data_IF_852870095499
#
_entry.id   IF_852870095499
#
_cell.length_a   1.000
_cell.length_b   1.000
_cell.length_c   1.000
_cell.angle_alpha   90.00
_cell.angle_beta   90.00
_cell.angle_gamma   90.00
#
_symmetry.space_group_name_H-M   'P 1'
#
loop_
_entity.id
_entity.type
_entity.pdbx_description
1 polymer ?
#
# COMPACT_ATOMS: atom_id res chain seq x y z
N UNK A 1 5.75 21.07 6.16
CA UNK A 1 4.33 20.91 6.81
C UNK A 1 3.91 19.56 7.68
N UNK A 2 3.20 19.82 8.40
CA UNK A 2 3.30 18.71 9.91
C UNK A 2 2.30 18.10 9.78
N UNK A 3 1.96 17.08 8.47
CA UNK A 3 0.73 16.00 8.80
C UNK A 3 0.28 15.54 9.58
N UNK A 4 -0.99 15.04 9.96
CA UNK A 4 -1.48 14.30 11.46
C UNK A 4 -1.59 12.55 10.65
N UNK A 5 -1.27 12.07 11.49
CA UNK A 5 -1.19 10.38 11.10
C UNK A 5 -3.05 10.18 10.64
N UNK A 6 -2.31 9.79 9.72
CA UNK A 6 -3.74 9.63 8.53
C UNK A 6 -3.67 8.97 7.68
N UNK A 7 -4.82 8.67 6.53
CA UNK A 7 -4.86 8.20 4.78
C UNK A 7 -4.93 9.97 3.93
N UNK A 8 -4.11 10.18 3.67
CA UNK A 8 -4.15 11.60 2.65
C UNK A 8 -3.93 11.39 0.86
N UNK A 9 -5.18 12.09 0.15
CA UNK A 9 -4.91 11.79 -1.21
C UNK A 9 -3.92 12.89 -1.99
N UNK A 10 -2.81 12.52 -2.85
CA UNK A 10 -2.04 13.43 -2.92
C UNK A 10 -2.07 13.10 -4.60
N UNK A 11 -1.76 14.59 -5.05
CA UNK A 11 -1.56 14.54 -6.18
C UNK A 11 0.07 14.45 -6.51
N UNK A 12 0.26 13.53 -7.73
CA UNK A 12 2.06 13.69 -7.95
C UNK A 12 2.43 14.93 -9.11
N UNK A 13 3.11 15.17 -9.71
CA UNK A 13 3.56 15.78 -10.31
C UNK A 13 4.84 15.28 -11.17
N UNK A 14 3.86 14.16 -11.69
CA UNK A 14 4.29 13.10 -12.87
C UNK A 14 3.49 13.80 -14.04
N UNK A 15 4.06 13.70 -14.96
CA UNK A 15 3.52 13.88 -16.90
C UNK A 15 2.11 13.37 -17.16
N UNK A 16 1.10 12.63 -16.15
CA UNK A 16 0.24 12.36 -16.13
C UNK A 16 -0.40 12.80 -14.91
N UNK A 17 -1.40 13.28 -14.80
CA UNK A 17 -2.22 13.82 -13.77
C UNK A 17 -2.46 12.52 -12.68
N UNK A 18 -2.02 11.94 -12.04
CA UNK A 18 -2.02 10.87 -11.30
C UNK A 18 -2.51 11.14 -9.33
N UNK A 19 -3.40 10.34 -9.12
CA UNK A 19 -3.55 10.31 -7.07
C UNK A 19 -2.85 9.84 -7.16
N UNK A 20 -2.45 9.71 -5.72
CA UNK A 20 -2.04 8.37 -4.82
C UNK A 20 -2.66 8.76 -3.79
N UNK A 21 -2.27 7.50 -2.85
CA UNK A 21 -2.75 7.17 -1.74
C UNK A 21 -1.25 7.66 -0.62
N UNK A 22 -1.00 8.95 0.14
CA UNK A 22 0.00 9.13 0.80
C UNK A 22 -0.65 8.27 2.43
N UNK A 23 -0.04 7.74 3.42
CA UNK A 23 0.09 7.39 4.43
C UNK A 23 0.73 7.69 5.41
N UNK A 24 0.48 8.55 6.47
CA UNK A 24 1.16 9.29 7.77
C UNK A 24 1.09 8.38 8.98
N UNK A 25 2.18 8.12 9.60
CA UNK A 25 2.03 7.30 11.22
C UNK A 25 2.97 8.04 11.65
N UNK A 26 3.04 7.81 13.00
CA UNK A 26 4.29 8.21 13.85
C UNK A 26 4.64 6.84 14.74
N UNK A 27 6.07 6.98 14.69
CA UNK A 27 6.31 5.44 15.19
C UNK A 27 7.79 6.30 15.78
N UNK A 28 8.47 5.84 17.19
CA UNK A 28 9.62 6.71 17.63
C UNK A 28 10.08 7.52 17.86
N UNK A 29 8.96 8.24 18.21
CA UNK A 29 9.20 10.01 17.54
C UNK A 29 9.01 10.69 16.35
N UNK A 30 9.38 9.53 15.25
CA UNK A 30 9.41 9.80 14.12
C UNK A 30 8.35 9.95 13.18
N UNK A 31 8.23 10.87 12.25
CA UNK A 31 6.78 10.83 11.57
C UNK A 31 7.24 9.70 9.82
N UNK A 32 6.48 8.88 9.96
CA UNK A 32 6.64 8.11 8.74
C UNK A 32 5.49 8.38 7.13
N UNK A 33 6.35 8.06 5.98
CA UNK A 33 5.39 8.35 5.53
C UNK A 33 5.53 7.37 4.08
N UNK A 34 4.30 6.52 3.14
CA UNK A 34 4.16 5.44 2.51
C UNK A 34 3.25 5.89 1.16
N UNK A 35 3.90 5.96 -0.15
CA UNK A 35 2.68 5.94 -0.79
C UNK A 35 2.52 5.08 -1.31
N UNK A 36 1.18 4.83 -2.25
CA UNK A 36 0.36 3.33 -2.42
C UNK A 36 0.98 2.39 -1.32
N UNK A 37 1.14 2.21 -0.16
CA UNK A 37 0.82 1.10 0.44
C UNK A 37 3.15 0.50 0.04
N UNK A 38 3.69 1.95 -0.44
CA UNK A 38 5.36 1.03 -0.92
C UNK A 38 6.15 1.20 0.54
N UNK A 39 7.55 1.35 -0.05
CA UNK A 39 8.34 1.69 1.10
C UNK A 39 8.07 2.58 1.73
N UNK A 40 8.47 2.53 3.04
CA UNK A 40 8.49 3.55 4.59
C UNK A 40 9.68 4.25 3.94
N UNK A 41 9.06 5.81 3.88
CA UNK A 41 9.98 7.09 3.72
C UNK A 41 10.17 8.15 4.76
N UNK A 42 11.22 8.85 5.24
CA UNK A 42 11.25 9.81 5.81
C UNK A 42 10.46 11.14 5.17
N UNK A 43 10.80 12.23 5.56
CA UNK A 43 9.84 13.32 5.23
C UNK A 43 10.81 14.16 4.15
N UNK A 44 12.26 13.85 3.82
CA UNK A 44 12.98 14.14 3.00
C UNK A 44 13.16 13.38 1.20
N UNK A 45 12.13 12.67 1.42
CA UNK A 45 11.78 11.71 0.33
C UNK A 45 10.93 12.69 -0.27
N UNK A 46 9.76 13.02 0.49
CA UNK A 46 7.89 13.37 -0.45
C UNK A 46 8.49 15.20 -0.63
N UNK A 47 9.65 15.69 -0.19
CA UNK A 47 9.90 17.13 -0.69
C UNK A 47 11.17 16.96 -1.61
N UNK A 48 11.99 16.06 -1.44
CA UNK A 48 13.21 15.87 -2.92
C UNK A 48 13.05 15.29 -4.00
N UNK A 49 12.25 13.96 -3.56
CA UNK A 49 12.24 12.82 -4.55
C UNK A 49 10.89 12.28 -5.36
N UNK A 50 9.82 12.81 -4.57
CA UNK A 50 8.54 13.09 -5.51
C UNK A 50 7.74 14.15 -5.03
N UNK A 51 7.54 14.83 -5.71
CA UNK A 51 6.99 16.17 -5.08
C UNK A 51 5.59 15.88 -5.42
N UNK A 52 4.65 15.40 -4.58
CA UNK A 52 3.33 15.86 -4.39
C UNK A 52 2.70 16.84 -3.45
N UNK A 53 1.50 16.83 -4.17
CA UNK A 53 0.54 17.99 -3.24
C UNK A 53 -0.73 16.87 -2.55
N UNK A 54 -0.83 17.65 -1.16
CA UNK A 54 -1.42 17.13 -0.50
C UNK A 54 -3.10 17.87 -0.82
N UNK A 55 -3.66 17.30 -1.34
CA UNK A 55 -5.08 17.09 -2.21
C UNK A 55 -5.86 17.59 -0.86
N UNK A 56 -6.60 16.39 0.10
CA UNK A 56 -7.08 16.03 1.14
C UNK A 56 -7.08 14.90 1.84
N UNK A 57 -7.27 14.97 3.01
CA UNK A 57 -7.54 13.81 4.30
C UNK A 57 -8.47 12.75 3.53
N UNK A 58 -8.36 11.70 3.97
CA UNK A 58 -9.44 10.71 3.12
C UNK A 58 -9.78 9.70 5.24
N UNK A 59 -11.16 9.68 5.47
CA UNK A 59 -11.73 9.22 6.32
C UNK A 59 -11.66 7.07 6.28
N UNK A 60 -12.22 7.22 5.04
CA UNK A 60 -12.76 5.87 4.51
C UNK A 60 -12.18 5.43 3.01
N UNK A 61 -11.94 4.40 2.79
CA UNK A 61 -11.26 3.81 0.90
C UNK A 61 -12.40 3.21 0.84
N UNK A 62 -13.13 3.28 0.01
CA UNK A 62 -14.19 2.35 -0.61
C UNK A 62 -13.57 1.88 -1.66
N UNK A 63 -12.97 0.09 -1.06
CA UNK A 63 -12.18 -0.55 -2.43
C UNK A 63 -13.08 -1.55 -2.83
N UNK A 64 -13.35 -0.81 -4.34
CA UNK A 64 -14.20 -2.06 -5.36
C UNK A 64 -13.70 -2.95 -5.80
N UNK A 65 -12.29 -3.48 -6.06
CA UNK A 65 -11.43 -4.13 -6.85
C UNK A 65 -10.22 -4.16 -6.32
N UNK A 66 -10.05 -5.42 -6.13
CA UNK A 66 -8.75 -5.90 -5.72
C UNK A 66 -8.41 -6.73 -6.35
N UNK A 67 -6.90 -6.85 -7.12
CA UNK A 67 -6.45 -8.41 -7.70
C UNK A 67 -5.24 -8.56 -7.34
N UNK A 68 -5.11 -9.57 -7.09
CA UNK A 68 -3.45 -10.29 -6.75
C UNK A 68 -3.24 -11.62 -7.62
N UNK A 69 -2.29 -11.20 -7.80
CA UNK A 69 -1.39 -12.95 -8.74
C UNK A 69 -0.57 -13.65 -7.95
N UNK A 70 -0.90 -14.78 -7.87
CA UNK A 70 0.13 -15.69 -7.65
C UNK A 70 1.18 -16.57 -8.41
N UNK A 71 2.10 -16.44 -8.14
CA UNK A 71 3.21 -17.06 -9.45
C UNK A 71 3.72 -18.30 -8.42
N UNK A 72 3.87 -19.57 -8.72
CA UNK A 72 4.95 -20.28 -8.23
C UNK A 72 5.60 -20.98 -9.79
N UNK A 73 6.71 -21.75 -9.12
CA UNK A 73 7.69 -22.68 -10.02
C UNK A 73 8.02 -24.28 -9.75
N UNK A 74 7.33 -25.15 -10.31
CA UNK A 74 7.43 -26.20 -9.67
C UNK A 74 8.94 -27.10 -9.99
N UNK A 75 9.13 -28.18 -9.70
CA UNK A 75 10.53 -28.87 -9.90
C UNK A 75 11.19 -28.86 -11.22
N UNK A 76 10.45 -28.88 -12.35
CA UNK A 76 10.27 -28.76 -13.37
C UNK A 76 10.82 -27.65 -14.30
N UNK A 77 10.91 -26.06 -12.98
CA UNK A 77 11.06 -25.31 -13.66
C UNK A 77 9.92 -24.24 -14.39
N UNK A 78 8.76 -24.88 -14.63
CA UNK A 78 7.85 -24.52 -15.51
C UNK A 78 6.92 -23.57 -14.23
N UNK A 79 6.28 -22.10 -14.98
CA UNK A 79 5.91 -21.41 -14.27
C UNK A 79 4.52 -21.12 -14.73
N UNK A 80 3.57 -21.59 -13.10
CA UNK A 80 2.21 -20.74 -13.14
C UNK A 80 2.12 -19.55 -12.67
N UNK A 81 0.91 -18.90 -13.37
CA UNK A 81 0.29 -17.77 -12.35
C UNK A 81 -0.93 -17.56 -12.44
N UNK A 82 -1.74 -17.47 -11.73
CA UNK A 82 -3.13 -17.60 -11.56
C UNK A 82 -3.72 -15.87 -10.73
N UNK A 83 -4.56 -15.14 -11.49
CA UNK A 83 -4.93 -14.04 -11.00
C UNK A 83 -6.23 -14.59 -10.19
N UNK A 84 -6.36 -13.91 -9.10
CA UNK A 84 -7.17 -13.56 -7.85
C UNK A 84 -7.98 -12.53 -7.73
N UNK A 85 -9.12 -12.02 -8.09
CA UNK A 85 -9.85 -10.62 -8.38
C UNK A 85 -11.08 -10.48 -7.59
N UNK A 86 -11.05 -11.50 -6.71
CA UNK A 86 -12.53 -11.56 -5.70
C UNK A 86 -11.73 -11.22 -4.25
N UNK A 87 -12.37 -9.50 -3.93
CA UNK A 87 -11.58 -9.09 -2.67
C UNK A 87 -11.94 -9.54 -1.54
N UNK A 88 -12.97 -10.76 -1.19
CA UNK A 88 -13.32 -11.54 -0.29
C UNK A 88 -12.36 -12.69 0.07
N UNK A 89 -12.07 -13.74 -1.61
CA UNK A 89 -11.53 -14.45 -1.56
C UNK A 89 -9.95 -13.90 -1.17
N UNK A 90 -9.46 -12.56 -1.87
CA UNK A 90 -8.00 -12.01 -0.89
C UNK A 90 -8.40 -12.15 0.21
N UNK A 91 -9.27 -11.62 0.93
CA UNK A 91 -9.40 -11.41 2.67
C UNK A 91 -9.33 -12.74 3.41
N UNK A 92 -10.06 -13.76 3.23
CA UNK A 92 -9.70 -15.12 3.34
C UNK A 92 -8.26 -15.39 3.46
N UNK A 93 -7.94 -15.71 2.07
CA UNK A 93 -6.39 -15.55 1.87
C UNK A 93 -5.91 -15.53 3.08
N UNK A 94 -5.36 -13.88 3.39
CA UNK A 94 -4.88 -13.06 4.58
C UNK A 94 -5.19 -13.41 5.30
N UNK A 95 -6.28 -13.82 6.37
CA UNK A 95 -6.69 -14.92 7.42
C UNK A 95 -5.85 -15.99 7.30
N UNK A 96 -5.75 -16.38 6.44
CA UNK A 96 -5.39 -17.85 6.08
C UNK A 96 -3.57 -17.83 6.57
N UNK A 97 -3.55 -16.72 6.12
CA UNK A 97 -1.91 -16.98 5.76
C UNK A 97 -1.63 -15.23 6.00
N UNK A 98 -1.25 -14.82 7.66
CA UNK A 98 -0.75 -13.82 7.65
C UNK A 98 0.71 -13.03 7.39
N UNK A 99 0.92 -14.07 7.34
CA UNK A 99 2.76 -14.07 6.33
C UNK A 99 2.57 -13.13 5.18
N UNK A 100 1.54 -13.30 4.00
CA UNK A 100 1.48 -13.10 3.05
C UNK A 100 0.93 -11.75 3.04
N UNK A 101 0.22 -11.37 3.90
CA UNK A 101 -0.87 -10.29 4.78
C UNK A 101 0.33 -9.52 4.78
N UNK A 102 1.04 -9.75 5.81
CA UNK A 102 2.88 -9.26 6.53
C UNK A 102 3.56 -8.33 5.27
N UNK A 103 3.89 -9.65 4.50
CA UNK A 103 4.74 -9.58 3.04
C UNK A 103 4.17 -8.53 2.66
N UNK A 104 2.59 -8.10 2.31
CA UNK A 104 2.15 -6.85 1.01
C UNK A 104 1.93 -6.07 2.03
N UNK A 105 2.43 -5.52 3.39
CA UNK A 105 2.50 -3.90 4.14
C UNK A 105 1.42 -4.04 4.96
N UNK A 106 0.13 -5.46 5.43
CA UNK A 106 -0.87 -5.42 5.91
C UNK A 106 -0.41 -5.67 7.36
N UNK A 107 -1.08 -4.59 8.16
CA UNK A 107 -1.15 -4.98 9.35
C UNK A 107 -1.83 -5.94 10.35
N UNK A 108 -2.38 -7.53 9.66
CA UNK A 108 -3.90 -7.73 10.15
C UNK A 108 -2.55 -8.64 11.41
N UNK A 109 -2.98 -8.27 12.36
CA UNK A 109 -2.49 -9.44 13.31
C UNK A 109 -3.35 -10.48 13.69
N UNK A 110 -3.30 -11.68 13.77
CA UNK A 110 -3.24 -12.59 14.20
C UNK A 110 -4.03 -12.40 14.99
N UNK A 111 -5.60 -13.15 15.73
CA UNK A 111 -6.10 -13.23 16.58
C UNK A 111 -5.80 -14.44 17.35
#
# INVERSE_FOLDING_TARGET
MKLQTGIYKVKLKTLIEEFAILQVYHRDRKTYYRINNGIENDIDWLTERNPCIVVKQLNQLNVQTARMEIKFRDDEGDYYSFPASNVDVIRQLFQTFPEVARALGSKIRAR
#
